data_IF_820663489991
#
_entry.id   IF_820663489991
#
_cell.length_a   1.000
_cell.length_b   1.000
_cell.length_c   1.000
_cell.angle_alpha   90.00
_cell.angle_beta   90.00
_cell.angle_gamma   90.00
#
_symmetry.space_group_name_H-M   'P 1'
#
loop_
_entity.id
_entity.type
_entity.pdbx_description
1 polymer ?
#
# COMPACT_ATOMS: atom_id res chain seq x y z
N UNK A 1 16.15 -13.45 -4.91
CA UNK A 1 15.95 -14.69 -3.62
C UNK A 1 14.88 -15.65 -3.85
N UNK A 2 13.47 -15.14 -4.27
CA UNK A 2 12.79 -15.51 -4.55
C UNK A 2 12.79 -16.51 -5.91
N UNK A 3 13.84 -15.48 -6.72
CA UNK A 3 13.64 -16.24 -8.39
C UNK A 3 14.78 -17.80 -7.63
N UNK A 4 15.28 -17.64 -7.27
CA UNK A 4 16.52 -19.09 -7.09
C UNK A 4 15.35 -20.10 -6.21
N UNK A 5 14.38 -19.90 -5.45
CA UNK A 5 13.69 -21.01 -5.09
C UNK A 5 12.99 -21.93 -6.04
N UNK A 6 12.48 -21.21 -6.95
CA UNK A 6 11.69 -21.84 -8.34
C UNK A 6 10.24 -21.54 -8.13
N UNK A 7 10.10 -20.84 -7.11
CA UNK A 7 8.48 -20.21 -6.48
C UNK A 7 8.17 -18.36 -7.34
N UNK A 8 9.11 -18.14 -7.63
CA UNK A 8 8.48 -17.13 -8.32
C UNK A 8 7.03 -16.86 -9.13
N UNK A 9 6.05 -15.61 -8.80
CA UNK A 9 4.41 -15.69 -9.41
C UNK A 9 4.58 -15.36 -10.70
N UNK A 10 4.16 -16.56 -11.39
CA UNK A 10 4.08 -16.83 -13.25
C UNK A 10 3.65 -15.58 -14.16
N UNK A 11 3.18 -14.21 -13.22
CA UNK A 11 2.23 -13.35 -13.66
C UNK A 11 2.53 -11.70 -12.88
N UNK A 12 1.96 -10.94 -13.79
CA UNK A 12 2.34 -9.88 -12.76
C UNK A 12 0.47 -9.84 -11.66
N UNK A 13 -0.57 -10.62 -12.32
CA UNK A 13 -2.29 -10.60 -11.74
C UNK A 13 -1.77 -11.56 -10.07
N UNK A 14 -0.32 -12.71 -10.10
CA UNK A 14 -0.42 -13.64 -9.85
C UNK A 14 0.41 -13.04 -8.61
N UNK A 15 1.03 -12.17 -8.66
CA UNK A 15 2.02 -11.54 -8.42
C UNK A 15 1.66 -10.62 -7.11
N UNK A 16 0.58 -9.82 -7.42
CA UNK A 16 -0.56 -8.61 -6.96
C UNK A 16 -1.37 -9.68 -5.99
N UNK A 17 -1.79 -10.42 -6.66
CA UNK A 17 -3.18 -11.15 -5.62
C UNK A 17 -2.32 -12.04 -4.57
N UNK A 18 -1.35 -12.32 -5.06
CA UNK A 18 -0.63 -13.73 -3.73
C UNK A 18 0.00 -12.86 -2.72
N UNK A 19 0.65 -11.34 -3.11
CA UNK A 19 2.05 -10.97 -2.48
C UNK A 19 2.97 -11.26 -1.77
N UNK A 20 3.36 -10.68 -1.14
CA UNK A 20 5.15 -11.32 -0.88
C UNK A 20 4.95 -11.47 0.60
N UNK A 21 4.11 -12.34 1.35
CA UNK A 21 4.56 -12.89 2.63
C UNK A 21 4.70 -14.16 2.69
N UNK A 22 6.70 -14.27 3.71
CA UNK A 22 7.00 -15.49 3.63
C UNK A 22 6.33 -16.75 3.24
N UNK A 23 5.25 -16.72 4.29
CA UNK A 23 4.92 -18.00 4.47
C UNK A 23 3.38 -18.71 3.03
N UNK A 24 3.46 -17.78 2.37
CA UNK A 24 3.19 -17.77 0.93
C UNK A 24 4.08 -18.72 -0.17
N UNK A 25 5.29 -18.75 0.51
CA UNK A 25 6.03 -18.80 -0.25
C UNK A 25 7.14 -20.21 0.25
N UNK A 26 7.02 -20.46 1.32
CA UNK A 26 7.58 -21.74 2.35
C UNK A 26 6.58 -22.40 2.63
N UNK A 27 5.52 -22.35 2.48
CA UNK A 27 4.32 -23.40 3.05
C UNK A 27 3.64 -23.70 1.38
N UNK A 28 3.07 -25.05 1.59
CA UNK A 28 1.66 -25.51 0.40
C UNK A 28 0.35 -25.29 0.85
N UNK A 29 0.71 -23.67 1.12
CA UNK A 29 -1.12 -23.05 1.47
C UNK A 29 -1.75 -21.79 0.01
N UNK A 30 -2.89 -22.05 0.08
CA UNK A 30 -3.84 -21.37 -0.81
C UNK A 30 -3.86 -19.70 -0.20
N UNK A 31 -3.41 -19.07 -1.42
CA UNK A 31 -2.96 -17.02 -0.94
C UNK A 31 -4.08 -17.04 -0.02
N UNK A 32 -5.34 -17.10 -1.24
CA UNK A 32 -6.55 -16.49 -0.70
C UNK A 32 -6.96 -17.14 0.73
N UNK A 33 -6.62 -18.57 1.03
CA UNK A 33 -7.24 -18.95 2.51
C UNK A 33 -6.40 -18.05 3.28
N UNK A 34 -4.95 -18.08 3.41
CA UNK A 34 -3.85 -17.45 4.07
C UNK A 34 -3.91 -15.89 4.11
N UNK A 35 -4.65 -15.13 3.43
CA UNK A 35 -4.43 -13.54 2.95
C UNK A 35 -5.76 -13.47 4.38
N UNK A 36 -7.05 -14.51 3.86
CA UNK A 36 -8.52 -14.17 4.24
C UNK A 36 -7.97 -14.35 6.19
N UNK A 37 -7.22 -15.34 6.51
CA UNK A 37 -7.12 -16.17 7.59
C UNK A 37 -5.94 -14.87 8.62
N UNK A 38 -5.15 -14.33 7.97
CA UNK A 38 -4.32 -12.96 8.45
C UNK A 38 -5.11 -11.82 8.96
N UNK A 39 -5.85 -11.92 7.59
CA UNK A 39 -6.59 -10.44 7.77
C UNK A 39 -7.82 -10.83 9.24
N UNK A 40 -7.99 -12.14 9.63
CA UNK A 40 -9.60 -12.05 10.66
C UNK A 40 -8.13 -12.58 11.78
N UNK A 41 -7.25 -12.83 11.87
CA UNK A 41 -6.46 -12.82 13.26
C UNK A 41 -5.31 -11.62 13.37
N UNK A 42 -4.69 -11.50 11.98
CA UNK A 42 -3.87 -10.74 12.92
C UNK A 42 -4.38 -9.35 12.70
N UNK A 43 -4.95 -8.97 11.68
CA UNK A 43 -5.57 -7.51 11.63
C UNK A 43 -6.49 -7.30 12.30
N UNK A 44 -7.73 -7.93 12.70
CA UNK A 44 -8.97 -7.93 12.93
C UNK A 44 -8.94 -8.38 14.65
N UNK A 45 -7.97 -9.36 14.89
CA UNK A 45 -8.53 -9.29 16.23
C UNK A 45 -7.03 -8.89 17.02
N UNK A 46 -5.85 -9.31 16.54
CA UNK A 46 -4.33 -8.85 17.42
C UNK A 46 -4.00 -7.17 17.13
N UNK A 47 -4.22 -6.84 16.04
CA UNK A 47 -4.19 -5.31 15.63
C UNK A 47 -5.12 -4.30 16.59
N UNK A 48 -6.95 -4.95 16.49
CA UNK A 48 -7.43 -4.13 17.20
C UNK A 48 -7.67 -4.36 18.70
N UNK A 49 -7.20 -4.75 19.17
CA UNK A 49 -6.70 -5.48 20.97
C UNK A 49 -6.16 -4.33 21.33
N UNK A 50 -4.59 -4.32 20.51
CA UNK A 50 -4.00 -2.99 21.04
C UNK A 50 -4.62 -1.47 20.99
N UNK A 51 -5.45 -1.38 20.31
CA UNK A 51 -6.09 0.00 20.34
C UNK A 51 -7.58 -0.25 21.53
N UNK A 52 -8.04 -1.17 21.98
CA UNK A 52 -9.31 -1.23 22.58
C UNK A 52 -10.78 -1.36 21.82
N UNK A 53 -10.35 -1.93 20.47
CA UNK A 53 -11.27 -1.22 19.68
C UNK A 53 -12.95 -2.06 19.94
N UNK A 54 -14.16 -1.66 20.35
CA UNK A 54 -15.06 -2.44 20.44
C UNK A 54 -16.33 -2.34 19.57
N UNK A 55 -16.25 -1.64 18.25
CA UNK A 55 -17.01 -1.93 17.14
C UNK A 55 -15.35 -2.59 16.21
N UNK A 56 -15.72 -3.88 16.08
CA UNK A 56 -15.28 -4.41 15.41
C UNK A 56 -15.38 -4.45 13.64
N UNK A 57 -16.89 -3.80 13.74
CA UNK A 57 -17.61 -3.65 12.28
C UNK A 57 -17.35 -2.10 11.30
N UNK A 58 -17.08 -1.20 12.31
CA UNK A 58 -16.42 -0.07 11.79
C UNK A 58 -14.85 0.04 11.61
N UNK A 59 -14.10 -1.19 11.94
CA UNK A 59 -12.76 -0.65 12.11
C UNK A 59 -12.30 -1.98 10.73
N UNK A 60 -13.52 -3.11 10.46
CA UNK A 60 -13.46 -3.36 9.88
C UNK A 60 -13.58 -3.23 8.35
N UNK A 61 -14.64 -2.50 8.34
CA UNK A 61 -14.73 -1.17 7.20
C UNK A 61 -13.50 0.11 7.05
N UNK A 62 -13.02 0.23 8.13
CA UNK A 62 -12.43 1.43 7.98
C UNK A 62 -11.14 0.57 7.38
N UNK A 63 -10.46 -0.15 7.86
CA UNK A 63 -9.41 -1.18 6.65
C UNK A 63 -9.83 -1.61 5.02
N UNK A 64 -11.05 -1.61 5.30
CA UNK A 64 -11.42 -1.98 3.38
C UNK A 64 -11.80 -0.71 3.31
N UNK A 65 -11.83 0.35 4.00
CA UNK A 65 -11.60 1.81 2.94
C UNK A 65 -10.19 2.08 2.10
N UNK A 66 -9.54 2.08 3.74
CA UNK A 66 -7.94 2.45 2.92
C UNK A 66 -7.57 1.73 1.74
N UNK A 67 -7.78 -0.20 1.95
CA UNK A 67 -7.19 -0.36 0.40
C UNK A 67 -8.24 0.03 -0.41
N UNK A 68 -9.67 0.62 -0.49
CA UNK A 68 -10.28 0.86 -1.40
C UNK A 68 -9.46 2.10 -2.00
N UNK A 69 -8.46 3.02 -0.96
CA UNK A 69 -7.60 4.24 -1.45
C UNK A 69 -6.20 4.38 -1.56
N UNK A 70 -5.99 3.19 -1.72
CA UNK A 70 -4.37 3.18 -2.16
C UNK A 70 -3.77 3.70 -3.34
N UNK A 71 -2.90 4.66 -2.90
CA UNK A 71 -1.91 5.70 -4.26
C UNK A 71 -2.77 7.14 -4.42
N UNK A 72 -3.86 7.20 -3.47
CA UNK A 72 -4.99 8.94 -3.36
C UNK A 72 -4.10 9.21 -2.61
N UNK A 73 -4.48 10.42 -2.58
CA UNK A 73 -4.22 11.58 -1.58
C UNK A 73 -5.08 11.01 0.30
N UNK A 74 -4.39 11.01 1.05
CA UNK A 74 -5.26 10.88 2.40
C UNK A 74 -6.19 11.80 2.69
N UNK A 75 -7.34 11.71 2.27
CA UNK A 75 -8.16 12.39 3.27
C UNK A 75 -9.09 11.41 4.30
N UNK A 76 -8.21 11.98 6.00
CA UNK A 76 -8.84 11.29 6.20
C UNK A 76 -9.99 11.41 7.27
N UNK A 77 -10.40 13.23 6.44
CA UNK A 77 -11.88 13.26 7.38
C UNK A 77 -13.28 12.39 6.16
N UNK A 78 -12.56 12.51 5.07
CA UNK A 78 -13.25 11.54 4.29
C UNK A 78 -13.52 10.19 4.71
N UNK A 79 -12.37 9.32 5.07
CA UNK A 79 -12.37 7.96 5.48
C UNK A 79 -12.97 7.81 6.38
N UNK A 80 -12.77 8.39 7.59
CA UNK A 80 -13.71 8.69 9.09
C UNK A 80 -15.28 8.76 8.83
N UNK A 81 -15.47 9.40 7.91
CA UNK A 81 -17.36 9.61 7.65
C UNK A 81 -17.58 8.12 7.34
N UNK A 82 -17.10 8.14 6.20
CA UNK A 82 -17.38 6.76 5.51
C UNK A 82 -17.44 5.54 6.16
N UNK A 83 -16.61 5.34 7.02
CA UNK A 83 -16.30 4.46 8.24
C UNK A 83 -17.51 4.50 9.35
N UNK A 84 -18.16 5.68 9.34
CA UNK A 84 -18.84 6.04 10.55
C UNK A 84 -18.16 6.23 11.88
N UNK A 85 -17.12 6.72 11.71
CA UNK A 85 -16.42 6.96 12.94
C UNK A 85 -15.70 9.00 12.83
N UNK A 86 -15.22 9.16 14.49
CA UNK A 86 -14.57 10.62 14.30
C UNK A 86 -13.28 10.55 13.52
N UNK A 87 -12.73 11.69 12.87
CA UNK A 87 -11.38 12.02 12.97
C UNK A 87 -10.40 11.68 13.30
N UNK A 88 -10.98 11.57 14.82
CA UNK A 88 -9.58 11.41 15.91
C UNK A 88 -9.61 10.02 16.13
N UNK A 89 -10.65 9.08 16.21
CA UNK A 89 -10.44 7.48 15.99
C UNK A 89 -9.89 7.19 14.49
N UNK A 90 -10.27 7.72 13.23
CA UNK A 90 -9.64 7.45 12.06
C UNK A 90 -7.99 7.56 12.26
N UNK A 91 -7.37 8.61 12.39
CA UNK A 91 -6.11 8.94 13.08
C UNK A 91 -5.76 8.20 13.95
N UNK A 92 -6.12 7.95 14.78
CA UNK A 92 -5.54 6.59 15.95
C UNK A 92 -5.51 5.16 15.16
N UNK A 93 -6.83 4.86 14.44
CA UNK A 93 -6.65 3.59 13.57
C UNK A 93 -5.73 3.72 12.46
N UNK A 94 -5.18 4.43 11.78
CA UNK A 94 -4.29 4.79 11.16
C UNK A 94 -2.98 4.73 11.29
N UNK A 95 -2.71 5.17 12.13
CA UNK A 95 -1.56 5.31 13.30
C UNK A 95 -1.16 3.77 13.89
N UNK A 96 -1.78 3.07 14.42
CA UNK A 96 -1.66 1.57 14.42
C UNK A 96 -1.35 0.66 13.71
N UNK A 97 -2.30 0.78 12.29
CA UNK A 97 -1.89 0.42 10.86
C UNK A 97 -0.96 0.67 10.57
N UNK A 98 -0.16 1.82 10.36
CA UNK A 98 1.32 2.30 10.45
C UNK A 98 2.23 1.65 11.32
N UNK A 99 2.08 1.49 12.35
CA UNK A 99 3.26 1.35 13.60
C UNK A 99 2.95 -0.56 13.48
N UNK A 100 1.94 -1.23 13.24
CA UNK A 100 1.83 -2.81 12.99
C UNK A 100 2.40 -3.40 11.41
N UNK A 101 2.84 -1.97 10.56
CA UNK A 101 3.76 -2.62 9.23
C UNK A 101 2.57 -3.12 8.01
N UNK A 102 1.17 -2.64 8.61
CA UNK A 102 0.09 -3.16 7.17
C UNK A 102 -0.13 -1.96 6.36
N UNK A 103 -0.06 -0.82 6.54
CA UNK A 103 -0.08 0.42 5.44
C UNK A 103 1.22 0.77 5.81
N UNK A 104 1.29 2.31 4.85
CA UNK A 104 2.33 2.63 5.13
C UNK A 104 1.97 4.55 4.25
N UNK A 105 2.79 5.73 4.12
CA UNK A 105 2.15 6.98 4.04
C UNK A 105 3.40 7.10 3.16
N UNK A 106 3.57 7.92 2.00
CA UNK A 106 4.63 8.41 1.33
C UNK A 106 4.20 9.97 1.16
N UNK A 107 5.00 11.24 2.13
CA UNK A 107 4.37 12.70 1.56
C UNK A 107 4.69 13.07 0.51
N UNK A 108 4.37 13.78 0.06
CA UNK A 108 4.74 14.59 -1.54
C UNK A 108 5.98 15.54 -1.21
N UNK A 109 6.91 15.53 -2.19
CA UNK A 109 7.83 16.21 -2.27
C UNK A 109 8.18 17.67 -2.06
N UNK A 110 8.92 18.35 -1.57
CA UNK A 110 8.74 19.82 -1.52
C UNK A 110 10.19 20.37 -0.96
N UNK A 111 11.03 21.02 -2.08
CA UNK A 111 11.71 21.85 -1.72
C UNK A 111 12.35 22.53 0.01
N UNK A 112 11.08 22.54 0.51
CA UNK A 112 10.21 23.49 1.93
C UNK A 112 9.95 22.50 2.44
N UNK A 113 10.99 21.52 3.08
CA UNK A 113 10.94 20.63 4.64
C UNK A 113 9.28 21.02 5.26
N UNK A 114 8.93 22.25 5.90
CA UNK A 114 7.45 22.33 6.08
C UNK A 114 6.20 21.73 5.67
N UNK A 115 6.73 21.94 4.25
CA UNK A 115 5.49 22.06 3.07
C UNK A 115 5.24 21.00 3.36
N UNK A 116 6.09 20.02 3.31
CA UNK A 116 6.30 18.32 3.19
C UNK A 116 5.42 17.54 4.24
N UNK A 117 5.60 18.26 5.74
CA UNK A 117 5.10 17.96 6.65
C UNK A 117 3.25 18.41 6.48
N UNK A 118 2.85 19.10 5.73
CA UNK A 118 1.33 19.86 6.12
C UNK A 118 0.70 19.30 5.17
N UNK A 119 1.61 18.96 3.98
CA UNK A 119 0.22 18.06 3.15
C UNK A 119 -0.32 16.97 3.27
N UNK A 120 -0.97 16.22 2.41
CA UNK A 120 -1.83 15.10 2.24
C UNK A 120 -0.84 14.34 2.07
N UNK A 121 -0.34 13.19 2.56
CA UNK A 121 0.62 12.62 1.87
C UNK A 121 -0.26 11.27 1.07
N UNK A 122 -0.20 10.51 0.50
CA UNK A 122 -0.36 9.30 -0.62
C UNK A 122 -0.60 7.91 0.57
N UNK A 123 -1.55 6.81 0.61
CA UNK A 123 -1.71 5.63 1.31
C UNK A 123 -1.54 4.60 0.41
N UNK A 124 -0.19 3.72 0.92
CA UNK A 124 -0.31 2.26 0.21
C UNK A 124 -0.34 1.06 1.37
N UNK A 125 -0.52 -0.08 1.04
CA UNK A 125 -0.43 -1.13 1.82
C UNK A 125 1.35 -1.64 1.92
N UNK A 126 1.42 -2.35 3.02
CA UNK A 126 2.87 -2.94 2.91
C UNK A 126 2.92 -4.41 2.08
N UNK A 127 1.76 -4.94 1.59
CA UNK A 127 1.91 -5.63 0.45
C UNK A 127 0.30 -5.81 -0.02
N UNK A 128 0.29 -6.22 -1.29
CA UNK A 128 -0.69 -5.97 -2.67
C UNK A 128 -1.38 -7.00 -2.36
N UNK A 129 -0.88 -8.42 -2.22
CA UNK A 129 -2.07 -9.78 -1.73
C UNK A 129 -3.23 -9.07 -0.26
N UNK A 130 -2.41 -8.68 0.31
CA UNK A 130 -2.98 -7.85 1.59
C UNK A 130 -4.40 -7.04 1.46
N UNK A 131 -3.60 -6.01 0.31
CA UNK A 131 -4.91 -5.17 -0.20
C UNK A 131 -5.64 -5.66 -0.89
N UNK A 132 -5.59 -6.67 -2.16
CA UNK A 132 -6.38 -7.57 -2.89
C UNK A 132 -7.75 -8.52 -1.87
N UNK A 133 -6.73 -8.96 -1.02
CA UNK A 133 -7.65 -9.84 -0.20
C UNK A 133 -9.15 -8.81 0.60
N UNK A 134 -8.60 -7.85 1.06
CA UNK A 134 -9.37 -6.73 1.82
C UNK A 134 -10.26 -6.05 0.77
N UNK A 135 -9.87 -5.78 -0.29
CA UNK A 135 -10.95 -5.53 -1.90
C UNK A 135 -11.76 -6.73 -2.73
N UNK A 136 -11.43 -7.81 -1.66
CA UNK A 136 -12.54 -8.94 -2.36
C UNK A 136 -12.07 -9.95 -3.15
N UNK A 137 -10.66 -9.43 -3.87
CA UNK A 137 -10.14 -9.93 -5.23
C UNK A 137 -9.50 -11.97 -4.80
N UNK A 138 -10.58 -12.54 -5.35
CA UNK A 138 -10.53 -14.23 -5.04
C UNK A 138 -9.42 -14.77 -5.84
N UNK A 139 -8.92 -14.12 -7.14
CA UNK A 139 -8.28 -15.14 -7.68
C UNK A 139 -7.41 -14.21 -8.73
N UNK A 140 -5.98 -14.61 -9.44
CA UNK A 140 -5.67 -13.77 -9.78
C UNK A 140 -6.29 -13.47 -11.24
N UNK A 141 -6.50 -13.72 -11.91
CA UNK A 141 -7.72 -14.08 -13.05
C UNK A 141 -8.62 -12.79 -13.30
N UNK A 142 -9.10 -12.48 -11.94
CA UNK A 142 -9.89 -10.96 -11.66
C UNK A 142 -9.25 -9.49 -11.63
N UNK A 143 -7.62 -9.81 -11.60
CA UNK A 143 -6.82 -8.52 -11.74
C UNK A 143 -7.17 -8.32 -13.51
N UNK A 144 -6.83 -9.45 -14.12
CA UNK A 144 -6.77 -9.19 -15.63
C UNK A 144 -7.06 -7.83 -16.58
N UNK A 145 -8.52 -7.54 -15.38
CA UNK A 145 -9.80 -6.63 -16.41
C UNK A 145 -10.06 -5.82 -15.04
N UNK A 146 -9.55 -5.73 -13.89
CA UNK A 146 -9.55 -5.25 -12.68
C UNK A 146 -9.65 -3.60 -13.03
N UNK A 147 -10.37 -2.70 -12.36
CA UNK A 147 -9.99 -1.06 -12.23
C UNK A 147 -9.07 -1.15 -11.23
N UNK A 148 -8.38 -1.59 -10.40
CA UNK A 148 -7.66 -1.24 -9.67
C UNK A 148 -6.50 -2.05 -9.91
N UNK A 149 -6.47 -2.66 -10.68
CA UNK A 149 -5.51 -3.34 -11.22
C UNK A 149 -4.08 -2.26 -11.11
N UNK A 150 -3.77 -1.33 -11.91
CA UNK A 150 -2.88 -0.24 -11.88
C UNK A 150 -2.55 0.61 -10.42
N UNK A 151 -3.35 0.54 -9.86
CA UNK A 151 -3.35 1.20 -8.38
C UNK A 151 -2.63 -0.17 -7.50
N UNK A 152 -3.11 -1.19 -7.75
CA UNK A 152 -2.19 -1.92 -6.51
C UNK A 152 -1.08 -2.87 -7.14
N UNK A 153 -0.81 -2.29 -8.78
CA UNK A 153 0.67 -2.52 -9.08
C UNK A 153 1.75 -1.26 -8.91
N UNK A 154 1.26 -0.34 -8.79
CA UNK A 154 1.53 1.20 -7.98
C UNK A 154 1.86 0.52 -6.70
N UNK A 155 0.81 0.14 -5.69
CA UNK A 155 1.39 -0.17 -4.51
C UNK A 155 2.44 -0.83 -4.58
N UNK A 156 2.44 -2.59 -5.07
CA UNK A 156 3.63 -3.34 -5.10
C UNK A 156 4.98 -2.85 -5.50
N UNK A 157 4.70 -1.35 -6.54
CA UNK A 157 6.45 -0.99 -6.63
C UNK A 157 6.88 0.22 -5.96
N UNK A 158 5.56 0.54 -5.33
CA UNK A 158 5.74 1.51 -4.26
C UNK A 158 6.60 0.80 -2.69
N UNK A 159 6.28 -0.23 -2.33
CA UNK A 159 6.04 -1.10 -1.53
C UNK A 159 7.66 -1.71 -1.83
N UNK A 160 8.01 -2.36 -3.15
CA UNK A 160 9.69 -2.69 -3.23
C UNK A 160 10.57 -1.22 -3.07
N UNK A 161 9.95 -0.41 -3.67
CA UNK A 161 10.80 0.89 -3.81
C UNK A 161 11.48 1.25 -1.90
N UNK A 162 10.19 1.07 -1.05
CA UNK A 162 10.35 1.44 0.10
C UNK A 162 11.23 0.27 1.34
N UNK A 163 11.02 -1.16 0.78
CA UNK A 163 12.21 -2.08 1.09
C UNK A 163 13.67 -1.69 0.35
N UNK A 164 13.58 -1.73 -0.45
CA UNK A 164 15.07 -1.51 -1.00
C UNK A 164 15.90 -0.10 -0.32
N UNK A 165 15.41 0.42 0.36
CA UNK A 165 15.67 1.40 0.99
C UNK A 165 15.94 0.67 2.21
N UNK A 166 14.85 0.60 3.52
CA UNK A 166 14.66 -0.29 4.86
C UNK A 166 15.55 -1.68 4.55
N UNK A 167 15.92 -2.05 3.81
CA UNK A 167 16.65 -3.46 3.77
C UNK A 167 18.19 -2.70 3.99
N UNK A 168 18.79 -1.86 3.52
CA UNK A 168 19.76 -1.43 3.89
C UNK A 168 20.35 -0.78 5.10
N UNK A 169 19.27 -0.55 6.10
CA UNK A 169 19.47 0.19 6.97
C UNK A 169 19.12 1.73 6.65
N UNK A 170 18.80 2.09 5.61
CA UNK A 170 18.28 3.54 5.26
C UNK A 170 17.22 3.92 6.09
N UNK A 171 17.36 5.72 6.40
CA UNK A 171 16.02 5.99 6.36
C UNK A 171 15.30 6.24 5.20
N UNK A 172 14.00 5.55 4.78
CA UNK A 172 13.49 5.95 3.29
C UNK A 172 13.12 8.03 2.93
N UNK A 173 14.00 7.70 1.83
CA UNK A 173 13.50 9.66 0.97
C UNK A 173 12.30 9.25 0.27
N UNK A 174 11.68 8.27 0.18
CA UNK A 174 10.71 8.26 -0.65
C UNK A 174 9.46 9.29 -0.48
N UNK A 175 8.78 9.60 -1.31
CA UNK A 175 8.21 10.79 -1.85
C UNK A 175 7.46 10.52 -3.14
N UNK A 176 6.18 11.54 -3.52
CA UNK A 176 5.62 11.52 -4.80
C UNK A 176 5.39 13.00 -5.15
N UNK A 177 5.65 13.45 -6.10
CA UNK A 177 5.35 14.85 -6.46
C UNK A 177 3.64 15.11 -7.64
N UNK A 178 3.59 16.48 -6.91
CA UNK A 178 1.97 16.61 -7.64
C UNK A 178 2.23 17.80 -7.67
N UNK A 179 1.96 18.23 -8.96
CA UNK A 179 1.73 20.06 -9.30
C UNK A 179 0.39 20.47 -9.10
N UNK A 180 0.43 22.04 -8.79
CA UNK A 180 -0.98 22.55 -9.57
C UNK A 180 -2.12 22.19 -10.25
N UNK A 181 -0.98 22.13 -11.57
CA UNK A 181 -2.04 21.56 -12.84
C UNK A 181 -2.35 20.18 -12.85
N UNK A 182 -1.84 19.23 -11.51
CA UNK A 182 -2.20 18.17 -11.95
C UNK A 182 -1.31 17.48 -12.42
N UNK A 183 -0.40 17.31 -13.06
CA UNK A 183 1.17 16.49 -13.17
C UNK A 183 1.44 16.18 -11.76
N UNK A 184 1.31 14.23 -12.29
CA UNK A 184 1.64 14.03 -11.43
C UNK A 184 3.41 12.74 -11.61
N UNK A 185 4.56 12.85 -10.49
CA UNK A 185 5.15 11.75 -10.77
C UNK A 185 4.56 10.76 -9.57
N UNK A 186 5.13 9.16 -9.89
CA UNK A 186 4.65 8.00 -8.81
C UNK A 186 5.55 7.93 -7.83
N UNK A 187 6.63 7.96 -8.12
CA UNK A 187 7.82 7.92 -6.89
C UNK A 187 8.90 9.01 -6.91
N UNK A 188 9.58 10.04 -6.15
CA UNK A 188 10.70 10.41 -5.86
C UNK A 188 11.54 9.82 -4.49
N UNK A 189 12.75 9.49 -4.87
CA UNK A 189 13.82 9.07 -4.32
C UNK A 189 14.92 9.90 -4.37
N UNK A 190 15.05 10.17 -3.20
CA UNK A 190 16.32 11.42 -2.73
C UNK A 190 17.14 11.04 -2.17
N UNK A 191 18.32 10.40 -3.44
CA UNK A 191 19.64 9.83 -2.93
C UNK A 191 20.66 10.51 -2.29
N UNK A 192 20.49 12.19 -2.17
CA UNK A 192 21.10 13.32 -1.81
C UNK A 192 20.51 14.11 -1.82
N UNK A 193 20.84 15.43 -0.86
CA UNK A 193 20.36 16.61 -0.70
C UNK A 193 20.10 16.88 -2.15
N UNK A 194 19.27 17.13 -2.50
CA UNK A 194 18.62 17.79 -4.25
C UNK A 194 18.76 17.14 -5.23
N UNK A 195 19.11 16.22 -5.54
CA UNK A 195 19.79 14.51 -6.17
C UNK A 195 17.93 13.88 -5.78
N UNK A 196 16.89 13.76 -6.96
CA UNK A 196 16.12 13.11 -6.93
C UNK A 196 16.02 12.02 -8.11
N UNK A 197 15.86 10.78 -8.00
CA UNK A 197 15.30 9.62 -8.99
C UNK A 197 13.48 10.08 -9.10
N UNK A 198 13.39 10.28 -10.51
CA UNK A 198 11.35 10.43 -10.32
C UNK A 198 11.34 8.78 -11.39
N UNK A 199 10.67 7.93 -10.88
CA UNK A 199 9.92 6.90 -10.95
C UNK A 199 8.86 6.72 -11.49
N UNK A 200 8.07 6.52 -12.82
CA UNK A 200 6.52 6.38 -13.37
C UNK A 200 6.40 4.71 -13.09
N UNK A 201 5.29 4.61 -13.04
CA UNK A 201 4.56 3.76 -12.21
C UNK A 201 3.71 2.96 -13.30
N UNK A 202 3.74 1.94 -14.60
CA UNK A 202 2.80 1.50 -15.50
C UNK A 202 2.76 0.03 -14.95
N UNK A 203 1.37 -0.10 -15.01
CA UNK A 203 1.03 -2.05 -15.04
C UNK A 203 0.70 -2.31 -16.71
N UNK A 204 0.83 -1.25 -18.14
CA UNK A 204 0.61 -1.91 -19.04
C UNK A 204 1.94 -2.56 -19.60
N UNK A 205 1.62 -2.98 -20.60
CA UNK A 205 2.52 -3.86 -21.48
C UNK A 205 3.57 -3.12 -22.51
N UNK A 206 3.01 -1.79 -23.20
CA UNK A 206 3.31 -0.81 -23.87
C UNK A 206 3.60 0.29 -23.01
N UNK A 207 5.15 0.76 -23.50
CA UNK A 207 5.53 2.13 -22.84
C UNK A 207 5.21 3.21 -24.34
N UNK A 208 4.27 4.35 -24.16
CA UNK A 208 4.34 5.09 -24.73
C UNK A 208 5.84 6.19 -24.74
N UNK A 209 5.76 6.58 -25.79
CA UNK A 209 7.45 7.45 -25.28
C UNK A 209 6.54 9.36 -25.54
N UNK A 210 5.36 9.23 -25.02
CA UNK A 210 5.16 10.54 -24.39
C UNK A 210 5.42 10.62 -23.81
N UNK A 211 6.57 10.81 -22.69
CA UNK A 211 6.93 11.54 -21.47
C UNK A 211 6.97 13.66 -21.67
#
# INVERSE_FOLDING_TARGET
ELQDAGRAPGSVAQLLYQGLFPPLYDRPVAPGIWLQDYVATYVERDVRSVLGIKDSTAFRRFVQLCAGRIGQLLNLTGLAADAGITRVTAQSWLAVLQASNLVFVVPPWSSNISKRLIKSPKLYFCDSGLAASLLGIREPAHLDAHPLRGVLFENWAMTELLKAQTNRGTKPSLYFLRDKQGHEVDALIESSPGHLHAVEIKSGATISADW
#
